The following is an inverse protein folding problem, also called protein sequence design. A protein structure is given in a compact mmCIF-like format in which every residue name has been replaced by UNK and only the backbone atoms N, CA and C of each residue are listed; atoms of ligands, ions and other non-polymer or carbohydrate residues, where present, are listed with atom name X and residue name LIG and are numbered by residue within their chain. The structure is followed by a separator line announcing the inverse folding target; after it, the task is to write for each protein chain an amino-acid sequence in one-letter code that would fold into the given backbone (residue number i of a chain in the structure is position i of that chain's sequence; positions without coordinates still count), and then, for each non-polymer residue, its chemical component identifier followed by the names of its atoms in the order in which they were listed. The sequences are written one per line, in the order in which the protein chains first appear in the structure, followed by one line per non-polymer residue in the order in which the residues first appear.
data_IF_312713653041
#
_entry.id   IF_312713653041
#
_cell.length_a   1.000
_cell.length_b   1.000
_cell.length_c   1.000
_cell.angle_alpha   90.00
_cell.angle_beta   90.00
_cell.angle_gamma   90.00
#
_symmetry.space_group_name_H-M   'P 1'
#
loop_
_entity.id
_entity.type
_entity.pdbx_description
1 polymer ?
#
# COMPACT_ATOMS: atom_id res chain seq x y z
N UNK A 1 5.67 3.35 -18.25
CA UNK A 1 5.46 5.05 -18.48
C UNK A 1 7.01 5.40 -18.62
N UNK A 2 8.20 4.38 -18.33
CA UNK A 2 9.58 5.06 -18.21
C UNK A 2 9.84 6.52 -17.78
N UNK A 3 9.08 6.51 -16.39
CA UNK A 3 9.27 7.77 -15.37
C UNK A 3 10.31 6.74 -13.94
N UNK A 4 10.73 7.58 -13.63
CA UNK A 4 11.12 7.15 -12.44
C UNK A 4 9.95 6.92 -10.63
N UNK A 5 10.50 5.65 -10.27
CA UNK A 5 9.31 5.24 -9.10
C UNK A 5 9.59 6.80 -8.35
N UNK A 6 10.78 7.46 -7.82
CA UNK A 6 10.51 8.50 -7.11
C UNK A 6 9.33 9.76 -7.77
N UNK A 7 8.77 9.22 -8.76
CA UNK A 7 7.35 10.31 -8.91
C UNK A 7 6.21 9.74 -9.21
N UNK A 8 6.67 8.52 -8.64
CA UNK A 8 5.05 7.26 -8.28
C UNK A 8 4.85 7.37 -6.86
N UNK A 9 3.58 7.80 -6.34
CA UNK A 9 3.10 7.53 -5.61
C UNK A 9 1.67 6.79 -5.28
N UNK A 10 2.17 5.57 -4.79
CA UNK A 10 0.88 4.67 -5.16
C UNK A 10 1.15 3.42 -3.76
N UNK A 11 0.25 3.13 -3.20
CA UNK A 11 0.36 2.69 -2.06
C UNK A 11 -0.52 1.49 -1.80
N UNK A 12 -0.25 0.12 -0.86
CA UNK A 12 -0.54 -1.14 -0.64
C UNK A 12 -1.36 -0.71 0.46
N UNK A 13 -3.12 -1.24 0.46
CA UNK A 13 -3.88 -0.89 1.83
C UNK A 13 -4.41 -2.12 1.81
N UNK A 14 -4.58 -2.39 3.39
CA UNK A 14 -5.21 -3.80 4.20
C UNK A 14 -4.09 -4.90 4.53
N UNK A 15 -4.75 -5.78 5.01
CA UNK A 15 -3.70 -6.95 5.60
C UNK A 15 -2.43 -7.04 4.70
N UNK A 16 -1.46 -7.73 5.01
CA UNK A 16 -0.36 -8.34 4.36
C UNK A 16 -0.20 -9.69 3.85
N UNK A 17 -1.53 -9.82 3.01
CA UNK A 17 -2.18 -11.23 2.34
C UNK A 17 -3.02 -11.09 1.10
N UNK A 18 -3.98 -11.54 0.68
CA UNK A 18 -4.71 -11.81 -0.41
C UNK A 18 -5.50 -11.12 -0.63
N UNK A 19 -6.08 -10.39 0.85
CA UNK A 19 -7.17 -8.96 0.57
C UNK A 19 -6.53 -7.69 0.20
N UNK A 20 -5.22 -7.75 -0.01
CA UNK A 20 -4.87 -6.19 0.01
C UNK A 20 -4.84 -5.63 -1.28
N UNK A 21 -4.81 -4.40 -1.13
CA UNK A 21 -5.76 -4.51 -2.26
C UNK A 21 -4.53 -2.35 -2.55
N UNK A 22 -4.40 -1.49 -4.14
CA UNK A 22 -4.41 -0.44 -4.13
C UNK A 22 -5.42 0.59 -4.24
N UNK A 23 -5.01 1.48 -3.43
CA UNK A 23 -6.50 2.59 -3.73
C UNK A 23 -5.71 3.45 -5.13
N UNK A 24 -6.92 2.73 -5.95
CA UNK A 24 -6.18 3.48 -7.55
C UNK A 24 -6.75 4.82 -7.30
N UNK A 25 -7.56 5.38 -6.84
CA UNK A 25 -8.02 6.52 -6.56
C UNK A 25 -6.94 7.66 -5.85
N UNK A 26 -5.73 7.28 -5.41
CA UNK A 26 -4.92 7.62 -4.72
C UNK A 26 -3.39 7.49 -5.23
N UNK A 27 -3.34 6.82 -6.49
CA UNK A 27 -2.20 6.86 -7.03
C UNK A 27 -2.36 8.10 -8.28
N UNK A 28 -0.56 8.22 -7.99
CA UNK A 28 -0.50 9.75 -8.38
C UNK A 28 0.75 9.76 -9.52
N UNK A 29 0.41 10.16 -10.71
CA UNK A 29 2.73 9.99 -10.87
C UNK A 29 2.55 11.79 -11.62
N UNK A 30 3.57 12.06 -10.68
CA UNK A 30 4.11 13.41 -11.02
C UNK A 30 3.17 14.73 -10.41
N UNK A 31 2.00 14.45 -9.62
CA UNK A 31 1.13 15.03 -9.40
C UNK A 31 -0.23 15.34 -10.25
N UNK A 32 -0.15 14.48 -10.80
CA UNK A 32 -1.32 14.32 -12.12
C UNK A 32 -2.04 12.68 -11.15
N UNK A 33 -3.21 12.48 -11.32
CA UNK A 33 -3.87 11.13 -11.14
C UNK A 33 -3.20 9.93 -12.29
N UNK A 34 -3.66 8.89 -12.07
CA UNK A 34 -3.25 7.67 -13.07
C UNK A 34 -3.85 7.97 -14.13
N UNK A 35 -5.31 8.38 -14.05
CA UNK A 35 -6.13 8.39 -15.33
C UNK A 35 -5.76 9.52 -16.14
N UNK A 36 -5.25 10.98 -15.61
CA UNK A 36 -4.61 12.11 -16.24
C UNK A 36 -3.64 11.63 -16.85
N UNK A 37 -2.80 11.16 -16.02
CA UNK A 37 -0.94 10.89 -16.87
C UNK A 37 -1.10 9.68 -17.88
N UNK A 38 -2.13 8.57 -17.53
CA UNK A 38 -2.16 7.61 -18.52
C UNK A 38 -2.73 8.83 -20.04
N UNK A 39 -3.64 9.42 -20.09
CA UNK A 39 -4.11 10.47 -21.23
C UNK A 39 -2.63 11.37 -21.74
N UNK A 40 -2.41 12.22 -20.99
CA UNK A 40 -1.07 12.49 -21.51
C UNK A 40 0.37 11.83 -22.04
N UNK A 41 0.59 10.72 -21.38
CA UNK A 41 1.26 10.26 -22.13
C UNK A 41 1.19 9.44 -23.00
N UNK A 42 0.25 8.84 -23.47
CA UNK A 42 -1.04 8.01 -25.25
C UNK A 42 -1.18 9.19 -25.79
N UNK A 43 -0.98 10.77 -25.70
CA UNK A 43 -0.89 11.54 -26.74
C UNK A 43 0.40 11.59 -27.24
N UNK A 44 1.35 11.41 -26.58
CA UNK A 44 3.02 11.31 -27.10
C UNK A 44 3.18 10.00 -27.70
N UNK A 45 2.66 9.24 -26.78
CA UNK A 45 3.28 7.41 -26.87
C UNK A 45 1.51 6.92 -27.22
N UNK A 46 1.98 6.71 -28.87
CA UNK A 46 0.59 5.95 -29.06
C UNK A 46 0.57 4.43 -28.49
N UNK A 47 1.90 4.02 -29.17
CA UNK A 47 2.40 2.52 -28.94
C UNK A 47 2.58 2.06 -27.47
N UNK A 48 2.31 2.87 -26.24
CA UNK A 48 2.64 2.05 -25.24
C UNK A 48 1.03 1.75 -24.75
N UNK A 49 0.96 0.29 -24.19
CA UNK A 49 -0.14 0.35 -23.63
C UNK A 49 -0.94 0.07 -22.38
N UNK A 50 -2.32 0.56 -22.24
CA UNK A 50 -2.59 1.36 -20.88
C UNK A 50 -2.26 0.53 -19.86
N UNK A 51 -1.84 1.24 -18.56
CA UNK A 51 -1.58 0.32 -17.23
C UNK A 51 -2.53 -0.72 -16.98
N UNK A 52 -2.39 -2.11 -17.03
CA UNK A 52 -3.70 -2.99 -16.50
C UNK A 52 -3.30 -3.08 -14.89
N UNK A 53 -4.07 -2.44 -14.24
CA UNK A 53 -4.25 -2.58 -13.14
C UNK A 53 -4.48 -4.19 -12.28
N UNK A 54 -5.22 -4.88 -13.05
CA UNK A 54 -5.21 -6.02 -12.52
C UNK A 54 -3.68 -7.13 -12.27
N UNK A 55 -3.49 -6.93 -13.56
CA UNK A 55 -2.01 -7.51 -13.73
C UNK A 55 -1.10 -7.08 -12.75
N UNK A 56 -0.86 -5.56 -12.31
CA UNK A 56 0.11 -5.04 -11.21
C UNK A 56 0.05 -5.62 -10.07
N UNK A 57 -1.25 -5.24 -9.72
CA UNK A 57 -1.77 -5.82 -8.26
C UNK A 57 -1.39 -7.40 -8.29
N UNK A 58 -1.73 -8.55 -9.11
CA UNK A 58 -1.36 -10.07 -9.19
C UNK A 58 0.09 -9.90 -8.86
N UNK A 59 0.70 -8.86 -10.05
CA UNK A 59 2.37 -9.11 -9.49
C UNK A 59 2.51 -8.45 -8.22
N UNK A 60 1.76 -7.82 -7.44
CA UNK A 60 2.35 -7.13 -6.09
C UNK A 60 1.64 -8.71 -5.06
N UNK A 61 0.97 -9.23 -5.40
CA UNK A 61 0.25 -10.51 -4.57
C UNK A 61 1.40 -11.16 -4.34
N UNK A 62 1.84 -11.76 -5.64
CA UNK A 62 2.87 -13.12 -6.41
C UNK A 62 4.36 -13.49 -6.40
N UNK A 63 4.71 -11.31 -6.09
CA UNK A 63 6.17 -11.22 -6.16
C UNK A 63 7.04 -11.93 -5.13
N UNK A 64 6.27 -12.05 -3.99
CA UNK A 64 7.08 -12.79 -3.02
C UNK A 64 7.46 -13.87 -3.00
N UNK A 65 5.94 -15.09 -3.69
CA UNK A 65 6.35 -16.60 -3.75
C UNK A 65 7.18 -16.82 -4.77
N UNK A 66 7.36 -15.70 -5.94
CA UNK A 66 8.17 -15.92 -6.65
C UNK A 66 9.59 -15.70 -6.34
N UNK A 67 9.98 -14.82 -5.64
CA UNK A 67 11.39 -14.60 -5.20
C UNK A 67 11.80 -15.93 -4.32
N UNK A 68 10.46 -16.21 -3.28
CA UNK A 68 10.82 -17.39 -2.43
C UNK A 68 11.13 -18.74 -3.52
N UNK A 69 10.09 -19.42 -4.55
CA UNK A 69 10.30 -19.97 -5.56
C UNK A 69 11.79 -20.26 -6.36
N UNK A 70 12.30 -19.07 -6.51
CA UNK A 70 13.56 -18.95 -7.15
C UNK A 70 14.95 -18.75 -6.39
N UNK A 71 14.95 -18.68 -4.64
CA UNK A 71 16.03 -18.38 -4.36
C UNK A 71 15.95 -19.00 -3.00
N UNK A 72 14.43 -19.80 -2.55
CA UNK A 72 14.32 -20.17 -1.18
C UNK A 72 13.75 -19.47 -0.09
N UNK A 73 14.17 -17.86 -0.45
CA UNK A 73 13.87 -17.56 0.70
C UNK A 73 13.64 -15.13 0.30
N UNK A 74 12.83 -14.43 0.70
CA UNK A 74 12.79 -13.19 0.81
C UNK A 74 13.33 -12.31 1.68
N UNK A 75 14.60 -11.56 1.92
CA UNK A 75 14.70 -10.93 2.90
C UNK A 75 15.36 -9.48 2.43
N UNK A 76 15.70 -9.49 0.74
CA UNK A 76 16.37 -7.99 0.57
C UNK A 76 15.97 -6.75 0.68
N UNK A 77 14.59 -7.09 -0.04
CA UNK A 77 13.54 -5.86 0.08
C UNK A 77 13.04 -5.87 1.52
N UNK A 78 12.62 -6.43 2.41
CA UNK A 78 12.11 -6.31 3.73
C UNK A 78 13.06 -5.63 4.67
N UNK A 79 14.43 -6.06 4.24
CA UNK A 79 15.70 -4.76 4.69
C UNK A 79 15.59 -4.26 4.50
N UNK A 80 15.58 -3.55 3.43
CA UNK A 80 15.54 -2.05 3.11
C UNK A 80 14.39 -1.02 3.21
N UNK A 81 13.37 -2.41 3.61
CA UNK A 81 11.99 -1.57 4.15
C UNK A 81 12.22 -1.48 5.59
N UNK A 82 12.68 -1.90 6.18
CA UNK A 82 13.09 -1.92 7.58
C UNK A 82 13.87 -0.93 8.01
N UNK A 83 14.88 -0.85 7.12
CA UNK A 83 16.22 0.12 7.64
C UNK A 83 15.54 1.71 6.87
N UNK A 84 14.93 1.79 5.57
CA UNK A 84 13.83 3.14 5.43
C UNK A 84 13.41 3.68 6.67
N UNK A 85 12.60 2.31 7.47
CA UNK A 85 11.29 2.85 7.99
C UNK A 85 11.99 3.22 9.48
N UNK A 86 13.04 2.68 9.95
CA UNK A 86 14.04 2.96 11.25
C UNK A 86 14.33 4.51 10.68
N UNK A 87 14.92 4.79 9.19
CA UNK A 87 15.71 6.45 9.08
C UNK A 87 14.61 7.26 9.12
N UNK A 88 13.43 7.06 8.63
CA UNK A 88 12.16 7.70 8.74
C UNK A 88 11.63 8.10 10.32
N UNK A 89 11.80 6.64 11.42
CA UNK A 89 11.34 7.15 12.64
C UNK A 89 12.52 7.68 13.35
N UNK A 90 14.13 8.01 12.78
CA UNK A 90 14.84 9.15 13.44
C UNK A 90 14.87 9.78 12.33
N UNK A 91 13.77 10.07 12.38
CA UNK A 91 14.10 11.78 11.45
C UNK A 91 14.04 12.73 12.08
N UNK A 92 14.46 14.42 12.08
CA UNK A 92 13.54 15.06 12.57
C UNK A 92 12.17 15.72 12.56
N UNK A 93 11.91 15.08 11.42
CA UNK A 93 10.65 15.81 10.94
C UNK A 93 9.28 14.34 10.77
N UNK A 94 7.76 14.66 11.04
CA UNK A 94 7.38 13.96 10.52
C UNK A 94 7.12 13.42 8.98
N UNK A 95 6.95 11.83 8.97
CA UNK A 95 6.60 11.53 7.55
C UNK A 95 5.44 10.84 7.60
N UNK A 96 4.73 10.67 6.34
CA UNK A 96 3.55 10.13 5.84
C UNK A 96 3.98 8.59 5.28
N UNK A 97 3.75 7.61 5.81
CA UNK A 97 4.00 6.53 5.20
C UNK A 97 2.95 5.39 5.23
N UNK A 98 2.77 4.79 4.50
CA UNK A 98 1.63 3.25 4.49
C UNK A 98 1.87 2.47 5.38
N UNK A 99 1.89 2.07 6.12
CA UNK A 99 2.29 1.14 7.55
C UNK A 99 1.25 0.31 7.65
N UNK A 100 1.44 -1.09 8.49
CA UNK A 100 0.42 -1.69 9.52
C UNK A 100 0.52 -1.11 11.33
N UNK A 101 -0.99 -0.41 11.04
CA UNK A 101 -0.70 0.18 12.67
C UNK A 101 -2.75 -0.80 12.78
N UNK A 102 -2.75 -0.76 14.34
CA UNK A 102 -4.03 -0.49 14.73
C UNK A 102 -4.94 0.70 14.77
N UNK A 103 -6.20 0.37 14.00
CA UNK A 103 -6.94 1.26 13.83
C UNK A 103 -8.50 1.12 14.91
N UNK A 104 -8.75 2.05 15.42
CA UNK A 104 -9.69 2.61 16.59
C UNK A 104 -10.85 3.48 16.15
N UNK A 105 -11.95 3.18 14.66
CA UNK A 105 -12.67 3.85 14.36
C UNK A 105 -12.46 4.35 12.90
N UNK A 106 -11.33 4.67 12.45
CA UNK A 106 -10.66 4.86 11.00
C UNK A 106 -11.58 4.37 10.29
N UNK A 107 -12.01 4.41 8.94
CA UNK A 107 -12.89 4.31 8.07
C UNK A 107 -13.94 3.24 8.29
N UNK A 108 -14.29 3.44 9.91
CA UNK A 108 -15.34 2.38 10.15
C UNK A 108 -14.47 0.63 10.62
N UNK A 109 -13.29 0.74 10.71
CA UNK A 109 -12.84 -0.49 11.05
C UNK A 109 -12.01 0.36 12.35
N UNK A 110 -12.31 -0.96 13.78
CA UNK A 110 -11.89 -1.26 15.17
C UNK A 110 -11.03 -2.49 15.39
N UNK A 111 -10.30 -2.15 16.05
CA UNK A 111 -9.38 -3.82 16.69
C UNK A 111 -8.59 -4.44 15.98
N UNK A 112 -8.16 -3.89 14.99
CA UNK A 112 -7.31 -4.97 13.96
C UNK A 112 -6.33 -3.83 13.43
N UNK A 113 -5.21 -4.64 13.16
CA UNK A 113 -4.15 -3.91 12.35
C UNK A 113 -4.00 -3.99 10.83
N UNK A 114 -3.58 -2.74 10.28
CA UNK A 114 -4.15 -2.73 8.50
C UNK A 114 -2.99 -1.66 8.29
N UNK A 115 -2.69 -1.82 7.08
CA UNK A 115 -1.81 -0.81 6.38
C UNK A 115 -2.76 -0.15 5.42
N UNK A 116 -2.60 1.74 6.42
CA UNK A 116 -3.42 2.81 6.13
C UNK A 116 -2.12 3.64 5.67
N UNK A 117 -2.04 4.73 5.70
CA UNK A 117 -1.18 5.94 5.80
C UNK A 117 -1.13 6.16 6.91
N UNK A 118 -0.36 6.53 7.60
CA UNK A 118 0.23 7.05 8.63
C UNK A 118 1.13 8.02 8.88
N UNK A 119 0.86 9.11 9.74
CA UNK A 119 2.16 10.11 10.21
C UNK A 119 3.33 9.73 10.92
N UNK A 120 4.36 9.14 11.37
CA UNK A 120 4.97 8.64 11.81
C UNK A 120 6.23 9.46 11.95
N UNK A 121 6.93 9.11 13.03
CA UNK A 121 8.04 10.14 13.68
C UNK A 121 9.09 9.67 14.43
N UNK A 122 9.63 10.21 15.58
CA UNK A 122 10.77 9.76 16.70
C UNK A 122 9.84 8.90 17.69
N UNK A 123 7.92 9.24 18.09
CA UNK A 123 7.66 9.12 19.05
C UNK A 123 6.79 7.62 18.69
N UNK A 124 7.16 7.29 16.91
CA UNK A 124 6.10 5.98 16.44
C UNK A 124 5.11 6.44 15.24
N UNK A 125 3.81 6.10 15.67
CA UNK A 125 3.02 6.58 14.89
C UNK A 125 2.38 7.33 15.94
N UNK A 126 1.76 8.67 14.74
CA UNK A 126 1.23 10.07 15.33
C UNK A 126 0.00 10.08 15.18
N UNK A 127 -0.57 9.41 14.08
CA UNK A 127 -2.01 9.81 13.35
C UNK A 127 -1.84 8.72 12.23
N UNK A 128 -2.97 8.24 12.52
CA UNK A 128 -3.52 7.40 10.98
C UNK A 128 -4.20 9.06 9.84
N UNK A 129 -3.50 8.81 9.15
CA UNK A 129 -3.86 10.19 7.62
C UNK A 129 -4.95 9.75 6.59
N UNK A 130 -6.24 9.78 7.47
CA UNK A 130 -7.58 8.99 6.50
C UNK A 130 -7.85 9.69 5.13
N UNK A 131 -6.73 9.06 4.36
CA UNK A 131 -7.25 9.74 2.80
C UNK A 131 -8.74 9.51 2.33
N UNK A 132 -9.12 10.27 1.70
CA UNK A 132 -10.53 9.39 0.89
C UNK A 132 -10.74 8.38 -0.10
N UNK A 133 -11.32 7.66 0.30
CA UNK A 133 -11.03 6.27 -0.83
C UNK A 133 -12.75 6.54 -1.15
N UNK A 134 -13.18 5.85 -1.85
CA UNK A 134 -14.36 5.34 -3.09
C UNK A 134 -15.07 4.44 -2.00
N UNK A 135 -16.00 4.64 -2.35
CA UNK A 135 -17.36 3.32 -1.93
C UNK A 135 -16.59 1.90 -2.09
N UNK A 136 -15.65 1.83 -3.45
CA UNK A 136 -15.21 0.26 -3.49
C UNK A 136 -14.24 -0.01 -2.62
N UNK A 137 -13.54 0.97 -2.91
CA UNK A 137 -11.90 0.99 -1.74
C UNK A 137 -12.19 0.41 -0.37
N UNK A 138 -13.38 1.14 -0.11
CA UNK A 138 -13.72 1.31 1.30
C UNK A 138 -14.58 0.13 1.61
N UNK A 139 -15.19 -0.89 1.11
CA UNK A 139 -15.36 -2.13 0.76
C UNK A 139 -14.12 -3.21 1.04
N UNK A 140 -13.45 -2.75 0.38
CA UNK A 140 -12.09 -3.46 -0.01
C UNK A 140 -11.28 -3.70 1.36
N UNK A 141 -11.13 -2.57 1.56
CA UNK A 141 -10.83 -2.07 3.27
C UNK A 141 -11.15 -3.05 4.61
N UNK A 142 -12.73 -3.07 4.44
CA UNK A 142 -13.60 -3.94 5.86
C UNK A 142 -13.36 -5.33 5.22
N UNK A 143 -13.36 -5.69 3.75
CA UNK A 143 -13.29 -6.87 3.16
C UNK A 143 -11.66 -7.79 4.20
N UNK A 144 -10.69 -7.08 3.91
CA UNK A 144 -9.53 -7.10 4.42
C UNK A 144 -9.77 -7.29 6.62
N UNK A 145 -10.23 -6.23 6.93
CA UNK A 145 -10.56 -5.95 8.07
C UNK A 145 -11.11 -7.54 8.86
N UNK A 146 -12.21 -7.60 8.04
CA UNK A 146 -12.90 -9.16 8.47
C UNK A 146 -12.03 -10.39 8.12
N UNK A 147 -11.27 -10.53 7.17
CA UNK A 147 -10.09 -11.56 6.79
C UNK A 147 -9.48 -11.77 7.76
N UNK A 148 -8.89 -10.38 8.33
CA UNK A 148 -8.09 -10.64 9.56
C UNK A 148 -8.65 -11.01 10.49
N UNK A 149 -9.59 -10.55 10.92
CA UNK A 149 -10.50 -10.68 12.54
C UNK A 149 -10.86 -12.15 12.53
N UNK A 150 -11.40 -12.50 11.40
CA UNK A 150 -11.68 -14.38 11.07
C UNK A 150 -10.63 -15.05 11.84
N UNK A 151 -9.08 -14.72 11.23
CA UNK A 151 -7.80 -15.88 11.65
C UNK A 151 -7.95 -15.43 13.22
N UNK A 152 -7.76 -13.76 13.18
CA UNK A 152 -7.56 -13.63 15.05
C UNK A 152 -8.63 -14.30 16.04
N UNK A 153 -9.88 -14.84 15.49
CA UNK A 153 -10.93 -15.26 16.45
C UNK A 153 -10.68 -17.07 16.48
N UNK A 154 -9.63 -17.69 15.69
CA UNK A 154 -9.17 -18.72 15.35
C UNK A 154 -8.43 -18.75 16.47
N UNK A 155 -7.88 -17.87 16.79
CA UNK A 155 -6.45 -18.65 18.14
C UNK A 155 -7.09 -18.19 19.32
N UNK A 156 -6.82 -19.21 20.13
CA UNK A 156 -7.78 -19.54 21.36
C UNK A 156 -6.25 -18.77 22.14
N UNK A 157 -6.63 -17.30 22.83
CA UNK A 157 -5.50 -16.24 23.61
C UNK A 157 -5.99 -16.38 24.89
#
# INVERSE_FOLDING_TARGET
YGVSEKNIHAYVFGEHGDTSFVPWSRAFVAGATLDEFDKIVHEDQKDLQPLDREEVLEYVHTSGSTVIAKKGATFYAVAVSVCRLCSLLLAASDTIVSVSTMLHGEYGVEDVCLSTMASIGPEGVKRIVRVPLTEEETEKLHASANALKDVIAQIDL
#
